data_IF_988293080294
#
_entry.id   IF_988293080294
#
_cell.length_a   1.000
_cell.length_b   1.000
_cell.length_c   1.000
_cell.angle_alpha   90.00
_cell.angle_beta   90.00
_cell.angle_gamma   90.00
#
_symmetry.space_group_name_H-M   'P 1'
#
loop_
_entity.id
_entity.type
_entity.pdbx_description
1 polymer ?
#
# COMPACT_ATOMS: atom_id res chain seq x y z
N UNK A 1 -16.34 10.49 10.07
CA UNK A 1 -15.65 9.50 8.47
C UNK A 1 -16.82 8.20 8.33
N UNK A 2 -16.49 8.26 6.75
CA UNK A 2 -16.92 6.99 6.08
C UNK A 2 -16.69 5.79 6.78
N UNK A 3 -17.40 4.54 7.05
CA UNK A 3 -17.48 3.64 7.57
C UNK A 3 -16.87 2.41 6.35
N UNK A 4 -15.25 2.33 6.37
CA UNK A 4 -14.64 1.45 5.44
C UNK A 4 -14.29 -0.11 5.97
N UNK A 5 -15.26 -0.45 7.10
CA UNK A 5 -15.56 -2.02 7.60
C UNK A 5 -14.80 -2.92 6.89
N UNK A 6 -16.06 -3.21 5.93
CA UNK A 6 -15.95 -3.82 4.43
C UNK A 6 -14.18 -4.05 3.80
N UNK A 7 -14.00 -2.53 3.51
CA UNK A 7 -12.73 -2.50 2.80
C UNK A 7 -11.58 -3.18 3.83
N UNK A 8 -11.79 -2.99 5.29
CA UNK A 8 -10.42 -3.29 6.46
C UNK A 8 -10.42 -4.88 6.17
N UNK A 9 -11.92 -5.20 6.20
CA UNK A 9 -12.11 -7.05 6.68
C UNK A 9 -11.27 -7.46 5.53
N UNK A 10 -11.54 -6.62 4.17
CA UNK A 10 -10.86 -7.52 3.33
C UNK A 10 -9.50 -7.46 2.87
N UNK A 11 -8.91 -6.34 3.17
CA UNK A 11 -7.44 -6.29 3.24
C UNK A 11 -7.14 -7.38 4.38
N UNK A 12 -7.44 -7.75 5.14
CA UNK A 12 -7.18 -8.43 6.39
C UNK A 12 -6.92 -9.27 5.81
N UNK A 13 -8.21 -9.98 5.47
CA UNK A 13 -8.62 -11.66 5.02
C UNK A 13 -6.94 -12.03 4.20
N UNK A 14 -7.00 -10.93 2.90
CA UNK A 14 -5.89 -11.22 2.02
C UNK A 14 -4.89 -11.35 2.61
N UNK A 15 -4.12 -10.46 3.57
CA UNK A 15 -3.29 -10.32 4.39
C UNK A 15 -2.69 -11.76 5.21
N UNK A 16 -4.26 -12.06 6.36
CA UNK A 16 -3.60 -13.29 6.39
C UNK A 16 -3.96 -14.42 5.42
N UNK A 17 -4.69 -14.38 4.00
CA UNK A 17 -4.15 -16.13 3.49
C UNK A 17 -3.32 -15.71 3.08
N UNK A 18 -1.77 -14.33 2.64
CA UNK A 18 -1.10 -14.71 1.71
C UNK A 18 0.36 -14.01 2.78
N UNK A 19 -0.04 -13.54 3.73
CA UNK A 19 1.37 -14.10 4.63
C UNK A 19 2.13 -14.61 4.96
N UNK A 20 3.69 -14.99 4.27
CA UNK A 20 4.37 -16.26 4.49
C UNK A 20 4.40 -17.18 3.53
N UNK A 21 3.42 -17.43 2.93
CA UNK A 21 3.12 -18.32 2.00
C UNK A 21 3.06 -17.67 0.15
N UNK A 22 3.51 -16.50 0.02
CA UNK A 22 3.80 -15.93 -1.44
C UNK A 22 5.42 -14.87 -1.28
N UNK A 23 5.78 -15.64 -2.54
CA UNK A 23 7.44 -15.24 -2.40
C UNK A 23 7.79 -14.00 -3.22
N UNK A 24 8.88 -13.03 -3.56
CA UNK A 24 8.88 -11.64 -3.94
C UNK A 24 9.21 -12.37 -5.12
N UNK A 25 8.84 -11.63 -6.61
CA UNK A 25 9.48 -11.53 -7.39
C UNK A 25 9.19 -10.30 -8.67
N UNK A 26 10.02 -9.34 -8.35
CA UNK A 26 10.00 -7.91 -9.20
C UNK A 26 9.26 -8.00 -10.59
N UNK A 27 8.28 -7.13 -10.71
CA UNK A 27 7.76 -6.94 -11.77
C UNK A 27 6.71 -8.24 -12.00
N UNK A 28 5.93 -8.67 -11.00
CA UNK A 28 5.24 -9.97 -10.78
C UNK A 28 3.95 -8.84 -10.19
N UNK A 29 2.97 -8.90 -11.12
CA UNK A 29 1.18 -8.02 -10.37
C UNK A 29 0.83 -9.37 -9.74
N UNK A 30 -0.50 -9.24 -9.93
CA UNK A 30 -1.84 -10.11 -9.36
C UNK A 30 -2.34 -11.34 -9.78
N UNK A 31 -1.45 -11.33 -11.07
CA UNK A 31 -1.96 -12.73 -11.64
C UNK A 31 -0.34 -13.86 -11.37
N UNK A 32 0.56 -13.24 -10.54
CA UNK A 32 1.41 -14.27 -9.72
C UNK A 32 1.12 -15.13 -8.62
N UNK A 33 0.09 -14.11 -8.44
CA UNK A 33 -0.86 -15.33 -6.94
C UNK A 33 -1.03 -16.56 -7.16
N UNK A 34 -1.26 -16.79 -8.55
CA UNK A 34 -1.71 -18.07 -9.48
C UNK A 34 -0.67 -18.60 -9.42
N UNK A 35 0.21 -18.18 -9.57
CA UNK A 35 1.64 -19.25 -10.00
C UNK A 35 2.10 -20.34 -8.71
N UNK A 36 2.96 -21.25 -9.07
CA UNK A 36 3.04 -22.42 -8.05
C UNK A 36 4.67 -22.51 -8.37
N UNK A 37 5.65 -22.05 -7.68
CA UNK A 37 4.95 -21.55 -6.27
C UNK A 37 4.51 -20.05 -6.42
N UNK A 38 3.34 -19.57 -5.69
CA UNK A 38 2.93 -18.01 -5.85
C UNK A 38 4.17 -17.09 -5.32
N UNK A 39 3.91 -16.29 -6.56
CA UNK A 39 4.84 -14.69 -6.33
C UNK A 39 4.80 -13.62 -6.58
N UNK A 40 5.01 -12.26 -5.43
CA UNK A 40 4.56 -11.05 -6.40
C UNK A 40 5.64 -9.95 -5.70
N UNK A 41 5.58 -8.95 -6.77
CA UNK A 41 6.18 -7.10 -5.84
C UNK A 41 5.44 -6.91 -5.37
N UNK A 42 6.19 -5.83 -4.89
CA UNK A 42 5.65 -5.01 -3.86
C UNK A 42 4.92 -4.06 -4.13
N UNK A 43 4.91 -3.54 -5.13
CA UNK A 43 3.49 -2.74 -5.56
C UNK A 43 1.97 -3.32 -6.08
N UNK A 44 2.35 -4.66 -6.82
CA UNK A 44 1.69 -5.65 -7.21
C UNK A 44 0.93 -6.15 -5.82
N UNK A 45 1.14 -6.20 -4.85
CA UNK A 45 0.73 -6.44 -3.30
C UNK A 45 0.01 -6.09 -2.91
N UNK A 46 0.42 -4.36 -3.26
CA UNK A 46 -0.13 -2.50 -2.44
C UNK A 46 -1.41 -2.53 -3.63
N UNK A 47 -1.44 -3.02 -4.99
CA UNK A 47 -2.64 -2.72 -5.58
C UNK A 47 -3.69 -3.83 -5.17
N UNK A 48 -3.17 -5.11 -4.91
CA UNK A 48 -4.10 -6.27 -5.07
C UNK A 48 -4.72 -5.56 -3.40
N UNK A 49 -3.86 -5.17 -2.43
CA UNK A 49 -4.94 -5.22 -1.32
C UNK A 49 -5.93 -3.85 -1.09
N UNK A 50 -5.47 -2.73 -2.25
CA UNK A 50 -6.00 -1.50 -2.40
C UNK A 50 -7.33 -1.60 -3.14
N UNK A 51 -7.08 -2.32 -4.61
CA UNK A 51 -8.37 -2.62 -5.12
C UNK A 51 -9.15 -3.47 -4.85
N UNK A 52 -9.22 -4.48 -4.50
CA UNK A 52 -9.98 -5.46 -3.99
C UNK A 52 -10.72 -4.62 -2.54
N UNK A 53 -9.97 -4.18 -1.76
CA UNK A 53 -10.53 -3.00 -0.51
C UNK A 53 -11.69 -2.51 -0.80
N UNK A 54 -11.55 -1.49 -1.86
CA UNK A 54 -12.18 -0.55 -2.81
C UNK A 54 -13.45 -1.01 -3.18
N UNK A 55 -13.35 -2.39 -3.67
CA UNK A 55 -14.61 -3.08 -4.64
C UNK A 55 -15.58 -3.75 -3.38
N UNK A 56 -14.61 -3.93 -2.13
CA UNK A 56 -15.72 -4.40 -1.23
C UNK A 56 -16.20 -3.44 -0.63
N UNK A 57 -15.77 -2.34 -0.30
CA UNK A 57 -16.43 -1.51 0.10
C UNK A 57 -17.88 -0.61 -0.95
N UNK A 58 -17.47 -0.71 -2.06
CA UNK A 58 -18.53 -0.56 -3.16
C UNK A 58 -19.63 -1.83 -2.95
N UNK A 59 -19.24 -2.62 -2.78
CA UNK A 59 -20.06 -3.68 -3.03
C UNK A 59 -21.06 -3.57 -1.61
N UNK A 60 -20.50 -3.64 -0.24
CA UNK A 60 -20.92 -3.64 0.79
C UNK A 60 -22.34 -1.85 0.98
N UNK A 61 -21.42 -0.91 0.11
CA UNK A 61 -22.46 0.28 0.11
C UNK A 61 -23.52 -0.17 -1.01
N UNK A 62 -23.60 -0.75 -2.10
CA UNK A 62 -24.34 -1.30 -3.03
C UNK A 62 -24.67 0.58 -4.06
N UNK A 63 -23.40 0.98 -3.84
CA UNK A 63 -22.76 1.84 -4.79
C UNK A 63 -21.28 2.18 -4.68
N UNK A 64 -21.03 2.68 -5.86
CA UNK A 64 -19.04 3.21 -6.19
C UNK A 64 -19.30 4.80 -5.14
N UNK A 65 -18.66 3.91 -3.99
CA UNK A 65 -18.07 4.94 -3.16
C UNK A 65 -16.36 5.40 -4.07
N UNK A 66 -15.86 4.19 -4.18
CA UNK A 66 -14.41 4.84 -5.29
C UNK A 66 -14.89 4.53 -6.70
N UNK A 67 -14.53 5.54 -7.24
CA UNK A 67 -14.81 5.15 -9.05
C UNK A 67 -13.59 4.39 -9.30
N UNK A 68 -14.08 3.60 -10.91
CA UNK A 68 -12.91 3.01 -12.10
C UNK A 68 -11.68 3.76 -11.79
N UNK A 69 -11.90 4.89 -11.89
CA UNK A 69 -10.35 6.02 -11.66
C UNK A 69 -9.21 5.88 -10.74
N UNK A 70 -10.33 5.92 -9.59
CA UNK A 70 -9.77 5.73 -8.24
C UNK A 70 -9.16 4.32 -8.18
N UNK A 71 -10.27 3.20 -8.18
CA UNK A 71 -9.04 2.07 -8.60
C UNK A 71 -8.27 1.64 -9.29
N UNK A 72 -8.37 2.58 -10.66
CA UNK A 72 -6.95 2.17 -11.22
C UNK A 72 -5.94 2.84 -11.14
N UNK A 73 -6.10 4.32 -10.31
CA UNK A 73 -4.70 4.64 -9.39
C UNK A 73 -3.85 3.91 -8.66
N UNK A 74 -4.48 2.76 -8.34
CA UNK A 74 -3.73 2.07 -6.93
C UNK A 74 -3.57 1.02 -8.13
N UNK A 75 -3.34 0.30 -9.27
CA UNK A 75 -2.68 -0.46 -10.42
C UNK A 75 -1.50 0.16 -11.08
N UNK A 76 -0.40 0.40 -10.81
CA UNK A 76 1.15 0.58 -11.03
C UNK A 76 2.05 0.16 -10.65
N UNK A 77 3.29 1.08 -10.97
CA UNK A 77 4.52 1.06 -10.05
C UNK A 77 4.03 1.55 -8.72
N UNK A 78 5.56 1.38 -7.86
CA UNK A 78 5.68 2.19 -6.24
C UNK A 78 5.67 3.75 -6.34
N UNK A 79 6.29 4.16 -7.31
CA UNK A 79 6.10 5.42 -7.25
C UNK A 79 5.09 6.58 -7.78
N UNK A 80 4.50 5.72 -8.80
CA UNK A 80 3.11 6.22 -9.45
C UNK A 80 2.01 5.98 -8.61
N UNK A 81 1.85 5.14 -8.03
CA UNK A 81 0.84 4.52 -7.04
C UNK A 81 0.28 5.51 -6.23
N UNK A 82 1.96 6.10 -5.12
CA UNK A 82 1.86 7.16 -4.24
C UNK A 82 1.52 8.74 -5.16
N UNK A 83 1.92 8.40 -6.00
CA UNK A 83 1.66 9.81 -7.01
C UNK A 83 0.50 10.30 -7.40
N UNK A 84 -0.47 9.10 -8.26
CA UNK A 84 -1.82 9.09 -8.25
C UNK A 84 -2.67 8.97 -6.65
N UNK A 85 -2.45 8.79 -5.72
CA UNK A 85 -3.21 8.81 -4.46
C UNK A 85 -2.96 10.32 -4.06
N UNK A 86 -1.79 11.08 -4.31
CA UNK A 86 -1.56 12.33 -3.92
C UNK A 86 -1.95 13.20 -4.35
N UNK A 87 -2.30 12.96 -5.70
CA UNK A 87 -3.04 14.54 -6.50
C UNK A 87 -4.32 14.37 -6.22
N UNK A 88 -4.62 13.18 -6.08
CA UNK A 88 -6.03 12.87 -5.61
C UNK A 88 -7.26 12.84 -4.25
N UNK A 89 -6.14 13.58 -3.06
CA UNK A 89 -5.86 13.63 -1.76
C UNK A 89 -5.86 14.38 -1.43
N UNK A 90 -5.70 15.29 0.01
CA UNK A 90 -4.90 16.05 0.15
C UNK A 90 -3.81 15.47 1.46
N UNK A 91 -3.59 14.49 0.97
CA UNK A 91 -2.61 13.44 2.24
C UNK A 91 -1.45 13.33 1.46
N UNK A 92 -0.38 13.92 2.06
CA UNK A 92 0.88 13.71 1.92
C UNK A 92 1.68 13.77 3.28
N UNK A 93 2.35 13.36 3.77
CA UNK A 93 3.11 13.36 4.93
C UNK A 93 4.73 12.45 4.78
N UNK A 94 6.01 13.12 4.70
CA UNK A 94 6.91 13.19 4.13
C UNK A 94 8.32 13.13 5.40
N UNK A 95 8.41 12.27 5.34
CA UNK A 95 10.02 11.90 6.28
C UNK A 95 9.74 11.76 8.06
N UNK A 96 10.14 12.63 9.03
CA UNK A 96 10.19 12.83 10.00
C UNK A 96 8.36 12.91 10.38
N UNK A 97 7.79 13.33 9.65
CA UNK A 97 5.79 13.47 9.68
C UNK A 97 5.26 12.09 9.77
N UNK A 98 6.01 11.06 8.80
CA UNK A 98 5.48 9.76 9.47
C UNK A 98 5.89 9.39 10.40
N UNK A 99 4.70 9.26 11.90
CA UNK A 99 4.71 8.52 12.90
C UNK A 99 3.70 7.65 13.04
N UNK A 100 3.89 7.27 14.44
CA UNK A 100 2.33 6.05 14.52
C UNK A 100 1.01 6.99 15.03
N UNK A 101 1.43 8.71 15.09
CA UNK A 101 0.24 8.97 16.08
C UNK A 101 -0.15 10.11 14.51
N UNK A 102 0.84 9.61 13.68
CA UNK A 102 0.01 10.90 12.81
C UNK A 102 -0.35 10.16 11.46
N UNK A 103 0.38 9.19 11.18
CA UNK A 103 -0.22 8.32 9.69
C UNK A 103 -1.78 7.63 9.56
N UNK A 104 -2.04 7.69 8.51
CA UNK A 104 -3.73 7.37 8.77
C UNK A 104 -3.60 5.99 8.83
N UNK A 105 -5.04 5.62 9.00
CA UNK A 105 -5.03 4.41 9.14
C UNK A 105 -4.80 3.49 8.52
N UNK A 106 -4.98 4.00 6.87
CA UNK A 106 -5.02 3.15 5.70
C UNK A 106 -3.74 3.47 4.91
N UNK A 107 -2.61 3.96 5.41
CA UNK A 107 -2.02 4.74 4.41
C UNK A 107 -1.14 3.81 3.39
N UNK A 108 -1.06 4.64 2.49
CA UNK A 108 -0.15 3.76 1.25
C UNK A 108 1.51 4.23 1.96
N UNK A 109 2.50 3.60 2.20
CA UNK A 109 4.13 4.21 2.24
C UNK A 109 4.69 4.25 1.46
N UNK A 110 5.36 4.70 0.44
CA UNK A 110 6.11 4.75 -0.69
C UNK A 110 7.67 4.88 0.24
N UNK A 111 8.92 4.02 -0.18
CA UNK A 111 10.48 4.13 0.14
C UNK A 111 10.90 4.38 -0.94
N UNK A 112 12.53 5.26 -0.60
CA UNK A 112 13.44 4.99 -1.29
C UNK A 112 14.81 4.20 -0.81
N UNK A 113 14.73 3.33 -1.48
CA UNK A 113 16.05 2.40 -0.52
C UNK A 113 17.16 2.12 -0.79
N UNK A 114 17.21 3.13 -1.96
CA UNK A 114 18.71 3.38 -2.53
C UNK A 114 18.23 3.63 -3.99
N UNK A 115 19.56 3.15 -4.69
CA UNK A 115 19.81 3.05 -5.79
C UNK A 115 20.02 1.25 -7.01
N UNK A 116 19.25 0.90 -7.36
CA UNK A 116 19.40 -0.53 -7.54
C UNK A 116 19.72 -0.85 -9.47
N UNK A 117 19.68 0.36 -9.69
CA UNK A 117 19.95 0.38 -11.66
C UNK A 117 18.77 0.16 -12.34
N UNK A 118 17.88 -0.70 -11.93
CA UNK A 118 17.06 -1.10 -13.03
C UNK A 118 15.43 0.31 -12.78
N UNK A 119 15.78 1.05 -11.62
CA UNK A 119 14.46 1.99 -11.61
C UNK A 119 14.89 2.83 -12.74
N UNK A 120 15.05 3.12 -14.27
CA UNK A 120 15.33 3.63 -15.36
C UNK A 120 14.39 3.61 -16.38
N UNK A 121 13.52 2.55 -16.26
CA UNK A 121 12.54 2.14 -17.11
C UNK A 121 11.32 3.19 -16.76
N UNK A 122 11.15 3.93 -15.99
CA UNK A 122 9.87 4.91 -15.81
C UNK A 122 10.47 6.34 -14.86
N UNK A 123 10.02 7.47 -15.01
CA UNK A 123 10.46 8.65 -14.17
C UNK A 123 9.74 7.91 -12.91
N UNK A 124 10.68 8.27 -12.01
CA UNK A 124 10.18 8.48 -10.50
C UNK A 124 10.47 9.31 -10.09
N UNK A 125 9.77 10.26 -9.73
CA UNK A 125 9.74 11.54 -9.67
C UNK A 125 10.30 11.61 -7.80
N UNK A 126 10.34 10.84 -7.21
CA UNK A 126 10.59 10.81 -6.15
C UNK A 126 11.64 9.46 -5.63
N UNK A 127 11.89 8.83 -6.63
CA UNK A 127 12.82 7.71 -7.33
C UNK A 127 12.00 6.38 -5.97
N UNK A 128 10.93 6.56 -5.62
CA UNK A 128 10.30 5.14 -4.98
C UNK A 128 10.15 3.90 -5.48
N UNK A 129 11.12 3.44 -4.65
CA UNK A 129 11.64 1.80 -5.65
C UNK A 129 10.80 0.80 -4.47
N UNK A 130 10.25 1.10 -3.24
CA UNK A 130 9.50 -0.01 -3.10
C UNK A 130 8.15 0.89 -2.07
N UNK A 131 7.29 0.25 -1.73
CA UNK A 131 5.66 0.51 -1.47
C UNK A 131 5.27 -0.55 -0.41
N UNK A 132 4.33 -0.32 0.89
CA UNK A 132 3.98 -0.72 1.82
C UNK A 132 2.41 0.01 1.61
N UNK A 133 1.68 -1.41 2.79
CA UNK A 133 0.16 -0.79 2.74
C UNK A 133 -0.03 -0.94 4.54
N UNK A 134 -0.43 0.29 5.26
CA UNK A 134 -1.12 -0.36 6.65
C UNK A 134 -2.55 -0.70 6.86
N UNK A 135 -2.37 -1.70 7.18
CA UNK A 135 -3.72 -2.58 7.70
C UNK A 135 -4.27 -2.36 8.98
N UNK A 136 -5.59 -2.69 9.20
CA UNK A 136 -5.52 -3.30 11.17
C UNK A 136 -5.98 -4.48 11.21
N UNK A 137 -6.09 -5.14 12.10
CA UNK A 137 -6.57 -6.09 12.57
C UNK A 137 -7.78 -6.24 12.56
N UNK A 138 -9.06 -6.86 12.37
CA UNK A 138 -10.80 -6.09 12.72
C UNK A 138 -10.82 -6.56 14.17
N UNK A 139 -10.36 -7.79 14.78
CA UNK A 139 -10.25 -7.68 16.36
C UNK A 139 -10.50 -6.69 17.33
N UNK A 140 -8.81 -6.23 16.95
CA UNK A 140 -8.49 -4.96 18.21
C UNK A 140 -8.28 -3.70 17.54
N UNK A 141 -8.55 -3.74 16.37
CA UNK A 141 -7.93 -2.30 15.36
C UNK A 141 -6.06 -2.26 15.52
N UNK A 142 -5.49 -3.14 15.75
CA UNK A 142 -4.38 -2.68 16.40
C UNK A 142 -3.44 -3.17 14.58
N UNK A 143 -2.65 -2.29 14.44
CA UNK A 143 -2.05 -1.05 12.94
C UNK A 143 -0.94 -2.53 12.93
N UNK A 144 -0.74 -2.67 11.81
CA UNK A 144 0.28 -3.56 10.92
C UNK A 144 0.53 -2.99 9.54
N UNK A 145 1.60 -3.08 8.99
CA UNK A 145 2.40 -2.46 7.94
C UNK A 145 2.64 -3.94 7.01
N UNK A 146 1.79 -4.31 5.44
CA UNK A 146 2.05 -5.64 4.96
C UNK A 146 2.76 -4.95 4.12
N UNK A 147 3.76 -5.75 3.43
CA UNK A 147 4.46 -5.31 2.19
C UNK A 147 4.67 -6.72 1.90
N UNK A 148 5.68 -6.63 0.23
CA UNK A 148 6.41 -7.25 -0.27
C UNK A 148 8.00 -7.00 -0.44
N UNK A 149 8.87 -7.86 -0.13
CA UNK A 149 9.85 -7.07 0.21
C UNK A 149 11.04 -8.38 0.20
N UNK A 150 12.10 -7.99 -0.45
CA UNK A 150 13.21 -8.77 -0.09
C UNK A 150 14.02 -9.36 -1.34
N UNK A 151 15.18 -9.96 -1.52
CA UNK A 151 15.87 -10.91 -2.65
C UNK A 151 14.35 -11.72 -3.28
N UNK A 152 14.94 -11.67 -4.84
CA UNK A 152 13.99 -12.36 -5.61
C UNK A 152 14.81 -13.85 -4.55
N UNK A 153 13.33 -15.13 -4.60
CA UNK A 153 13.42 -16.18 -4.21
C UNK A 153 13.87 -16.54 -2.26
N UNK A 154 13.91 -15.03 -1.97
CA UNK A 154 13.96 -15.31 -0.61
C UNK A 154 13.05 -14.07 0.14
N UNK A 155 12.59 -13.33 -0.59
CA UNK A 155 11.63 -12.28 0.06
C UNK A 155 10.08 -12.80 -0.44
N UNK A 156 9.43 -11.76 0.48
CA UNK A 156 7.76 -12.31 0.03
C UNK A 156 6.67 -11.60 0.52
N UNK A 157 5.29 -11.72 0.74
CA UNK A 157 4.55 -10.98 1.65
C UNK A 157 4.80 -11.20 3.25
N UNK A 158 5.02 -10.24 3.93
CA UNK A 158 5.11 -10.10 5.05
C UNK A 158 4.16 -9.38 5.84
N UNK A 159 4.18 -9.27 7.22
CA UNK A 159 2.82 -8.53 7.95
C UNK A 159 4.23 -8.45 9.43
N UNK A 160 3.84 -7.01 9.72
CA UNK A 160 4.66 -6.20 10.61
C UNK A 160 4.16 -5.26 11.54
N UNK A 161 3.86 -5.21 12.88
CA UNK A 161 3.21 -4.31 14.18
C UNK A 161 4.16 -2.90 13.17
N UNK A 162 2.93 -2.14 13.10
CA UNK A 162 3.50 -0.78 12.71
C UNK A 162 4.57 0.04 13.72
N UNK A 163 5.09 0.27 14.69
CA UNK A 163 6.20 0.34 15.60
C UNK A 163 7.32 -0.28 14.80
N UNK A 164 7.60 -1.89 15.10
CA UNK A 164 8.61 -2.54 14.33
C UNK A 164 9.10 -2.13 13.51
N UNK A 165 7.90 -1.79 12.43
CA UNK A 165 8.15 -1.53 11.21
C UNK A 165 9.01 0.08 10.78
N UNK A 166 8.22 1.13 11.09
CA UNK A 166 8.74 2.48 11.52
C UNK A 166 10.36 2.34 12.09
N UNK A 167 10.29 1.62 12.84
CA UNK A 167 12.13 1.35 13.80
C UNK A 167 12.85 0.79 12.84
N UNK A 168 12.25 -0.29 11.78
CA UNK A 168 13.20 -0.71 10.82
C UNK A 168 13.55 -0.32 9.43
N UNK A 169 12.77 0.84 9.74
CA UNK A 169 12.89 1.64 8.34
C UNK A 169 13.39 3.14 8.72
N UNK A 170 13.56 3.35 9.95
CA UNK A 170 13.62 4.74 10.86
C UNK A 170 14.90 5.74 9.80
N UNK A 171 16.00 4.82 9.59
CA UNK A 171 17.01 5.01 8.45
C UNK A 171 16.40 6.52 7.04
N UNK A 172 15.67 5.44 6.48
CA UNK A 172 14.80 5.87 5.56
C UNK A 172 14.12 7.11 5.60
N UNK A 173 13.27 7.14 6.77
CA UNK A 173 12.51 8.01 7.24
C UNK A 173 12.51 9.00 7.39
N UNK A 174 13.80 9.05 8.43
CA UNK A 174 14.44 9.90 9.05
C UNK A 174 15.49 11.06 8.13
N UNK A 175 16.33 10.22 6.84
CA UNK A 175 16.72 10.62 5.58
C UNK A 175 15.83 10.94 4.59
N UNK A 176 14.70 11.62 4.94
CA UNK A 176 13.38 12.12 3.73
C UNK A 176 13.12 11.52 2.75
N UNK A 177 13.44 9.91 3.21
CA UNK A 177 13.28 9.13 1.82
C UNK A 177 11.84 8.37 1.95
N UNK A 178 10.55 8.63 2.60
CA UNK A 178 9.57 7.60 3.12
C UNK A 178 8.33 9.08 2.79
N UNK A 179 7.33 8.61 1.94
CA UNK A 179 6.43 9.40 2.01
C UNK A 179 4.74 8.76 2.28
N UNK A 180 3.99 9.26 2.25
CA UNK A 180 2.96 8.36 3.07
C UNK A 180 1.47 8.74 2.30
N UNK A 181 0.15 8.68 2.05
CA UNK A 181 -0.74 9.01 1.46
C UNK A 181 -1.91 8.51 2.11
N UNK A 182 -3.10 8.35 1.85
CA UNK A 182 -4.54 8.09 2.42
C UNK A 182 -5.14 7.50 0.86
N UNK A 183 -5.42 6.66 0.34
CA UNK A 183 -5.80 6.36 0.05
C UNK A 183 -7.29 6.16 -0.12
N UNK A 184 -7.67 5.76 0.61
CA UNK A 184 -9.12 6.27 1.30
C UNK A 184 -10.11 7.34 1.16
N UNK A 185 -8.82 8.27 1.41
CA UNK A 185 -9.53 9.92 1.29
C UNK A 185 -10.12 10.06 -0.14
N UNK A 186 -9.92 9.37 -1.24
CA UNK A 186 -10.12 9.36 -2.31
C UNK A 186 -12.15 9.56 -2.34
N UNK A 187 -12.84 9.00 -1.52
CA UNK A 187 -14.10 8.52 -0.98
C UNK A 187 -14.65 10.62 -0.63
N UNK A 188 -14.13 11.43 0.01
CA UNK A 188 -14.23 12.24 0.21
C UNK A 188 -14.15 13.36 -0.78
N UNK A 189 -14.57 13.03 -2.25
CA UNK A 189 -14.75 13.64 -3.35
C UNK A 189 -16.22 14.51 -3.16
N UNK A 190 -17.43 14.31 -2.59
CA UNK A 190 -19.14 14.81 -1.86
C UNK A 190 -18.64 15.86 -1.54
N UNK A 191 -17.82 16.76 -1.34
CA UNK A 191 -17.36 17.86 -0.72
C UNK A 191 -17.54 19.62 -1.32
N UNK A 192 -17.71 19.16 -3.09
CA UNK A 192 -17.53 20.75 -3.49
C UNK A 192 -19.03 20.51 -4.94
N UNK A 193 -20.13 20.94 -4.55
CA UNK A 193 -21.08 21.82 -5.17
C UNK A 193 -21.22 23.17 -5.08
#
# INVERSE_FOLDING_TARGET
MPDFSAAELRMWELVERYTDRVGYRRGTKAAGLDALPPVIDCSGWVGVLLTEAMRAQNSAAGKDIFDAADIGACVAWSDRIVSEIESRTPTLLTGCEITVATLPNYATIGLNLGTFGWETNFPRTRGINHIAQVVRRPADRMPFVSEAIGPEDKGGVRLMPIDQWLAAFNSCIAGGNAWAVDPFAMANRDGST
#
